data_IF_503408636023
#
_entry.id   IF_503408636023
#
_cell.length_a   1.000
_cell.length_b   1.000
_cell.length_c   1.000
_cell.angle_alpha   90.00
_cell.angle_beta   90.00
_cell.angle_gamma   90.00
#
_symmetry.space_group_name_H-M   'P 1'
#
loop_
_entity.id
_entity.type
_entity.pdbx_description
1 polymer ?
#
# COMPACT_ATOMS: atom_id res chain seq x y z
N UNK A 1 23.87 12.19 1.23
CA UNK A 1 22.69 12.21 0.07
C UNK A 1 21.67 11.34 0.04
N UNK A 2 20.32 11.51 0.19
CA UNK A 2 19.59 10.69 0.46
C UNK A 2 19.21 9.28 -0.35
N UNK A 3 18.74 7.87 0.19
CA UNK A 3 18.81 7.05 -0.51
C UNK A 3 17.41 6.62 -1.29
N UNK A 4 17.51 6.26 -2.61
CA UNK A 4 16.35 6.07 -3.39
C UNK A 4 15.61 4.82 -3.02
N UNK A 5 14.65 4.70 -2.49
CA UNK A 5 14.06 3.18 -2.50
C UNK A 5 12.55 3.22 -3.11
N UNK A 6 12.60 2.00 -4.07
CA UNK A 6 11.47 1.69 -4.54
C UNK A 6 10.57 0.64 -3.67
N UNK A 7 9.15 0.90 -3.06
CA UNK A 7 8.31 0.57 -2.85
C UNK A 7 6.92 0.20 -3.54
N UNK A 8 6.47 -0.86 -3.90
CA UNK A 8 5.37 -1.20 -4.02
C UNK A 8 4.25 -1.32 -3.19
N UNK A 9 2.86 -0.88 -3.26
CA UNK A 9 1.36 -0.67 -2.42
C UNK A 9 0.51 -1.48 -2.99
N UNK A 10 -0.47 -2.06 -2.44
CA UNK A 10 -1.61 -2.70 -3.07
C UNK A 10 -3.01 -2.24 -2.34
N UNK A 11 -2.87 -1.39 -3.59
CA UNK A 11 -4.69 -1.20 -3.24
C UNK A 11 -5.61 -2.49 -3.69
N UNK A 12 -6.19 -2.88 -2.61
CA UNK A 12 -6.66 -3.81 -2.61
C UNK A 12 -8.04 -3.40 -1.92
N UNK A 13 -9.02 -4.03 -3.23
CA UNK A 13 -10.57 -4.05 -3.64
C UNK A 13 -11.03 -5.32 -2.90
N UNK A 14 -11.83 -5.20 -2.11
CA UNK A 14 -13.41 -6.22 -2.00
C UNK A 14 -14.32 -5.96 -2.64
N UNK A 15 -15.13 -7.10 -3.04
CA UNK A 15 -16.56 -7.61 -3.27
C UNK A 15 -17.58 -6.22 -3.12
N UNK A 16 -17.67 -5.58 -1.90
CA UNK A 16 -18.05 -4.31 -1.59
C UNK A 16 -17.48 -3.19 -2.13
N UNK A 17 -16.06 -3.39 -3.11
CA UNK A 17 -15.60 -2.18 -3.52
C UNK A 17 -14.98 -1.40 -2.15
N UNK A 18 -15.02 -1.83 -1.13
CA UNK A 18 -13.86 -0.88 0.10
C UNK A 18 -12.33 -1.65 -0.26
N UNK A 19 -11.57 -0.41 0.39
CA UNK A 19 -10.41 -0.23 0.11
C UNK A 19 -9.98 -0.90 1.34
N UNK A 20 -8.83 -1.49 1.46
CA UNK A 20 -8.03 -1.77 2.78
C UNK A 20 -6.85 -1.24 2.66
N UNK A 21 -6.68 -0.91 3.89
CA UNK A 21 -5.93 0.65 4.28
C UNK A 21 -4.90 -0.37 6.12
N UNK A 22 -3.74 0.00 6.00
CA UNK A 22 -3.09 -0.34 7.13
C UNK A 22 -2.01 0.60 7.94
N UNK A 23 -2.98 0.61 9.14
CA UNK A 23 -2.37 1.49 10.38
C UNK A 23 -0.82 1.07 10.55
N UNK A 24 0.46 2.12 10.24
CA UNK A 24 1.52 1.58 10.66
C UNK A 24 1.75 1.49 12.36
N UNK A 25 2.63 0.66 12.75
CA UNK A 25 2.94 0.75 14.00
C UNK A 25 4.17 1.90 14.16
N UNK A 26 4.29 1.96 15.86
CA UNK A 26 4.94 3.05 16.34
C UNK A 26 6.71 2.20 15.69
N UNK A 27 6.65 1.19 15.42
CA UNK A 27 8.28 0.44 15.68
C UNK A 27 8.82 1.53 13.75
N UNK A 28 8.20 1.21 12.76
CA UNK A 28 7.88 1.66 11.53
C UNK A 28 8.46 2.67 11.36
N UNK A 29 8.94 2.84 10.06
CA UNK A 29 9.79 4.66 9.23
C UNK A 29 9.34 5.23 9.29
N UNK A 30 7.58 5.58 8.80
CA UNK A 30 6.61 6.40 9.25
C UNK A 30 5.50 6.13 10.14
N UNK A 31 5.66 6.13 11.66
CA UNK A 31 5.19 5.17 12.25
C UNK A 31 3.71 6.05 12.49
N UNK A 32 2.42 5.12 12.96
CA UNK A 32 1.29 6.01 13.38
C UNK A 32 0.42 6.54 12.10
N UNK A 33 0.38 6.24 10.86
CA UNK A 33 0.05 6.97 9.84
C UNK A 33 -0.58 5.56 8.93
N UNK A 34 -1.85 6.06 8.48
CA UNK A 34 -1.96 5.13 7.52
C UNK A 34 -1.76 5.05 6.09
N UNK A 35 -1.42 3.77 5.74
CA UNK A 35 -0.74 3.55 4.39
C UNK A 35 -1.78 2.39 3.51
N UNK A 36 -1.40 2.20 2.48
CA UNK A 36 -1.66 0.69 2.01
C UNK A 36 -0.57 -0.24 2.41
N UNK A 37 -1.01 -1.90 2.52
CA UNK A 37 0.14 -2.27 2.43
C UNK A 37 1.24 -2.59 1.16
N UNK A 38 1.97 -3.31 1.48
CA UNK A 38 2.79 -3.60 0.44
C UNK A 38 4.14 -3.70 1.04
N UNK A 39 5.82 -3.09 -0.05
CA UNK A 39 6.94 -3.24 0.92
C UNK A 39 8.52 -2.74 -0.74
N UNK A 40 9.18 -3.03 0.22
CA UNK A 40 10.46 -3.30 -1.24
C UNK A 40 10.42 -3.67 -2.08
N UNK A 41 10.92 -3.17 -3.35
CA UNK A 41 11.04 -4.27 -4.60
C UNK A 41 12.92 -4.32 -4.52
N UNK A 42 12.65 -5.95 -4.29
CA UNK A 42 14.36 -6.08 -4.19
C UNK A 42 14.79 -6.49 -5.58
N UNK A 43 15.97 -6.20 -5.97
CA UNK A 43 16.95 -6.60 -6.90
C UNK A 43 16.46 -7.25 -8.12
N UNK A 44 16.45 -6.90 -9.01
CA UNK A 44 15.97 -7.90 -10.48
C UNK A 44 14.36 -8.51 -10.14
N UNK A 45 13.76 -8.04 -8.95
CA UNK A 45 12.42 -8.33 -8.89
C UNK A 45 10.94 -7.04 -9.48
N UNK A 46 10.38 -7.76 -10.52
CA UNK A 46 9.58 -7.03 -10.91
C UNK A 46 8.56 -6.73 -10.36
N UNK A 47 7.55 -5.58 -10.21
CA UNK A 47 6.67 -4.78 -9.45
C UNK A 47 5.80 -5.71 -8.87
N UNK A 48 5.35 -6.66 -9.84
CA UNK A 48 3.84 -7.48 -9.62
C UNK A 48 4.38 -8.70 -8.76
N UNK A 49 5.38 -9.28 -8.87
CA UNK A 49 5.94 -10.81 -8.40
C UNK A 49 6.42 -10.19 -6.93
N UNK A 50 6.96 -8.51 -6.89
CA UNK A 50 7.14 -7.98 -5.58
C UNK A 50 6.28 -7.84 -4.63
N UNK A 51 4.92 -7.43 -5.06
CA UNK A 51 3.82 -6.74 -4.62
C UNK A 51 3.13 -7.99 -3.79
N UNK A 52 3.47 -9.46 -4.53
CA UNK A 52 3.01 -10.60 -3.94
C UNK A 52 3.37 -10.99 -3.20
N UNK A 53 4.59 -11.30 -3.25
CA UNK A 53 5.70 -11.42 -1.89
C UNK A 53 5.31 -10.83 -0.80
N UNK A 54 5.70 -9.24 -1.13
CA UNK A 54 5.11 -8.74 0.03
C UNK A 54 3.96 -8.90 0.58
N UNK A 55 2.88 -8.77 0.50
CA UNK A 55 1.55 -9.25 0.93
C UNK A 55 1.51 -10.49 1.36
N UNK A 56 1.99 -11.72 0.40
CA UNK A 56 1.99 -12.70 1.29
C UNK A 56 2.66 -12.86 2.76
N UNK A 57 3.66 -12.09 2.90
CA UNK A 57 4.68 -11.98 4.24
C UNK A 57 3.77 -11.30 5.17
N UNK A 58 3.44 -10.17 4.77
CA UNK A 58 2.89 -9.32 5.80
C UNK A 58 1.18 -9.62 6.30
N UNK A 59 0.75 -9.86 5.21
CA UNK A 59 -0.63 -10.31 5.45
C UNK A 59 -0.89 -11.48 5.60
N UNK A 60 -0.41 -12.88 5.35
CA UNK A 60 -0.65 -13.93 4.94
C UNK A 60 -1.37 -14.44 4.07
N UNK A 61 -1.68 -13.45 3.18
CA UNK A 61 -2.93 -13.79 1.80
C UNK A 61 -2.09 -13.78 0.41
N UNK A 62 -2.94 -14.66 -0.31
CA UNK A 62 -2.52 -14.08 -2.06
C UNK A 62 -3.09 -13.13 -2.66
N UNK A 63 -2.97 -12.36 -3.19
CA UNK A 63 -3.58 -11.45 -4.27
C UNK A 63 -2.89 -11.79 -5.96
N UNK A 64 -4.32 -11.54 -6.26
CA UNK A 64 -3.63 -11.11 -8.04
C UNK A 64 -3.64 -10.05 -8.21
N UNK A 65 -3.53 -9.12 -9.10
CA UNK A 65 -2.94 -8.27 -9.67
C UNK A 65 -3.17 -7.90 -10.96
N UNK A 66 -3.93 -7.27 -10.84
CA UNK A 66 -4.82 -6.32 -12.56
C UNK A 66 -3.83 -6.03 -13.59
N UNK A 67 -2.79 -6.07 -12.95
CA UNK A 67 -1.31 -5.13 -13.79
C UNK A 67 -1.80 -4.12 -13.79
N UNK A 68 -2.72 -3.06 -13.20
CA UNK A 68 -3.08 -1.88 -13.65
C UNK A 68 -2.36 -1.07 -12.57
N UNK A 69 -1.51 -0.12 -12.67
CA UNK A 69 -0.30 0.86 -11.88
C UNK A 69 -1.78 2.60 -11.79
N UNK A 70 -2.24 2.26 -10.95
CA UNK A 70 -3.03 3.15 -10.33
C UNK A 70 -2.23 5.28 -9.82
N UNK A 71 -0.73 4.62 -9.29
CA UNK A 71 -0.23 5.75 -9.08
C UNK A 71 1.49 5.65 -9.40
N UNK A 72 2.22 6.22 -9.28
CA UNK A 72 3.69 6.39 -9.62
C UNK A 72 4.12 7.27 -9.07
N UNK A 73 4.79 7.56 -8.01
CA UNK A 73 4.82 9.16 -7.27
C UNK A 73 6.14 8.75 -6.59
N UNK A 74 7.19 9.76 -6.01
CA UNK A 74 8.19 10.31 -5.31
C UNK A 74 8.43 10.86 -4.45
N UNK A 75 8.48 10.90 -3.36
CA UNK A 75 8.29 11.75 -2.07
C UNK A 75 9.63 11.27 -1.44
N UNK A 76 10.38 12.46 -1.01
CA UNK A 76 10.81 12.58 -0.39
C UNK A 76 10.99 13.07 1.29
N UNK A 77 11.13 12.24 2.11
CA UNK A 77 10.92 12.24 3.55
C UNK A 77 12.34 12.86 4.40
N UNK A 78 12.55 12.79 5.59
CA UNK A 78 14.11 13.51 5.92
C UNK A 78 15.46 12.80 6.02
N UNK A 79 14.97 11.43 5.55
CA UNK A 79 16.28 10.53 5.90
C UNK A 79 16.22 9.55 4.48
N UNK A 80 15.15 9.60 3.82
CA UNK A 80 15.32 9.03 2.52
C UNK A 80 14.04 9.15 1.62
N UNK A 81 14.45 8.45 0.08
CA UNK A 81 13.13 9.22 -0.71
C UNK A 81 12.81 8.12 -0.95
N UNK A 82 11.72 7.82 -1.52
CA UNK A 82 10.72 6.89 -2.02
C UNK A 82 9.93 6.94 -3.27
N UNK A 83 10.18 6.59 -3.67
CA UNK A 83 9.61 5.82 -5.32
C UNK A 83 8.17 4.82 -5.09
N UNK A 84 6.84 5.15 -5.08
CA UNK A 84 5.90 4.37 -4.33
C UNK A 84 5.03 4.43 -5.67
N UNK A 85 5.06 2.90 -6.26
CA UNK A 85 3.92 2.50 -6.78
C UNK A 85 3.00 1.29 -6.58
N UNK A 86 1.85 2.11 -6.79
CA UNK A 86 0.63 1.71 -6.25
C UNK A 86 -0.24 0.81 -7.07
N UNK A 87 -1.11 -0.68 -6.91
CA UNK A 87 -0.83 -1.64 -7.93
C UNK A 87 -2.08 -1.60 -7.39
N UNK A 88 -3.44 -1.81 -8.28
CA UNK A 88 -4.80 -2.52 -7.96
C UNK A 88 -4.43 -3.87 -8.31
N UNK A 89 -5.29 -4.39 -7.06
CA UNK A 89 -5.66 -6.11 -6.91
C UNK A 89 -6.37 -6.52 -6.06
N UNK A 90 -6.59 -8.05 -5.74
CA UNK A 90 -7.59 -8.12 -4.70
C UNK A 90 -7.28 -9.62 -4.27
N UNK A 91 -7.86 -9.57 -3.14
CA UNK A 91 -7.17 -10.90 -2.71
C UNK A 91 -7.90 -12.48 -3.44
N UNK A 92 -7.10 -13.45 -3.10
CA UNK A 92 -7.78 -14.42 -4.36
C UNK A 92 -7.66 -16.04 -2.86
N UNK A 93 -6.81 -15.66 -2.49
CA UNK A 93 -6.54 -17.18 -1.33
C UNK A 93 -6.30 -16.40 0.29
N UNK A 94 -6.87 -16.44 0.89
CA UNK A 94 -6.80 -16.29 2.62
C UNK A 94 -7.32 -14.99 2.88
N UNK A 95 -6.94 -14.55 4.28
CA UNK A 95 -8.33 -13.11 4.75
C UNK A 95 -6.13 -12.57 5.10
N UNK A 96 -6.51 -10.81 5.16
CA UNK A 96 -5.52 -10.21 5.57
C UNK A 96 -5.34 -10.02 6.82
N UNK A 97 -4.39 -10.34 7.83
CA UNK A 97 -4.26 -10.26 8.84
C UNK A 97 -2.93 -9.33 9.32
N UNK A 98 -3.43 -8.72 9.90
CA UNK A 98 -2.18 -7.63 10.52
C UNK A 98 -1.08 -8.38 10.92
N UNK A 99 0.13 -8.34 10.67
CA UNK A 99 1.17 -8.74 11.55
C UNK A 99 2.37 -7.57 12.18
N UNK A 100 2.48 -7.03 11.41
CA UNK A 100 3.88 -5.51 11.86
C UNK A 100 2.55 -4.70 11.92
N UNK A 101 1.76 -4.34 11.56
CA UNK A 101 0.86 -3.07 11.31
C UNK A 101 -0.07 -3.35 12.54
N UNK A 102 -0.30 -2.19 13.44
CA UNK A 102 -1.04 -1.68 14.15
C UNK A 102 -2.56 -2.38 14.42
N UNK A 103 -3.27 -2.09 12.87
CA UNK A 103 -4.76 -2.58 12.56
C UNK A 103 -4.87 -2.11 11.08
N UNK A 104 -5.51 -2.81 10.66
CA UNK A 104 -5.96 -2.80 8.99
C UNK A 104 -8.00 -2.55 9.23
N UNK A 105 -8.33 -1.62 8.07
CA UNK A 105 -9.27 -1.50 8.23
C UNK A 105 -10.19 -1.79 6.55
N UNK A 106 -11.09 -1.53 6.68
CA UNK A 106 -12.05 -1.77 4.83
C UNK A 106 -12.82 -0.39 5.22
N UNK A 107 -12.38 0.58 4.14
CA UNK A 107 -12.84 1.78 3.96
C UNK A 107 -13.71 1.83 2.02
N UNK A 108 -14.68 2.03 2.26
CA UNK A 108 -15.63 2.89 0.74
C UNK A 108 -14.61 4.34 0.41
N UNK A 109 -13.82 4.70 -1.13
CA UNK A 109 -13.32 5.35 -1.49
C UNK A 109 -13.60 7.19 -0.75
N UNK A 110 -14.65 7.47 -0.75
CA UNK A 110 -15.19 8.52 -0.22
C UNK A 110 -15.07 8.62 1.02
N UNK A 111 -14.28 7.72 1.94
CA UNK A 111 -14.03 7.79 3.48
C UNK A 111 -12.85 7.58 3.57
N UNK A 112 -11.72 7.72 2.66
CA UNK A 112 -10.65 7.60 2.49
C UNK A 112 -9.72 8.55 3.36
N UNK A 113 -10.67 9.89 2.95
CA UNK A 113 -10.01 11.10 3.21
C UNK A 113 -9.90 11.71 4.64
N UNK A 114 -10.89 10.57 5.45
CA UNK A 114 -11.17 10.47 6.71
C UNK A 114 -9.77 10.24 7.93
N UNK A 115 -9.31 9.87 7.08
CA UNK A 115 -7.73 8.97 7.64
C UNK A 115 -6.27 10.31 7.48
N UNK A 116 -5.35 9.64 8.42
CA UNK A 116 -4.40 10.52 8.44
C UNK A 116 -2.85 9.42 7.33
N UNK A 117 -3.18 10.17 6.51
CA UNK A 117 -2.27 8.90 5.75
C UNK A 117 -0.48 9.65 5.70
N UNK A 118 0.19 8.60 5.54
CA UNK A 118 1.16 9.08 5.48
C UNK A 118 1.50 9.60 4.02
N UNK A 119 2.10 10.69 3.77
CA UNK A 119 2.49 11.72 2.32
C UNK A 119 2.58 11.00 1.28
N UNK A 120 3.83 10.22 0.61
CA UNK A 120 3.92 9.04 -0.04
C UNK A 120 2.05 8.38 -0.71
N UNK A 121 1.46 8.27 0.36
CA UNK A 121 0.65 7.51 -0.28
C UNK A 121 -1.07 8.54 -0.53
N UNK A 122 -0.67 9.80 -0.58
CA UNK A 122 -1.80 11.01 -0.27
C UNK A 122 -2.12 10.95 -1.78
N UNK A 123 -1.15 10.93 -3.27
CA UNK A 123 -1.74 11.02 -4.18
C UNK A 123 -2.40 9.82 -4.98
N UNK A 124 -1.98 8.57 -4.45
CA UNK A 124 -3.38 7.88 -4.32
C UNK A 124 -4.27 7.28 -3.68
N UNK A 125 -4.22 7.88 -2.21
CA UNK A 125 -5.78 8.35 -1.78
C UNK A 125 -6.47 9.35 -2.71
N UNK A 126 -6.01 10.67 -2.97
CA UNK A 126 -6.68 11.52 -4.13
C UNK A 126 -7.67 10.90 -4.84
N UNK A 127 -6.49 10.06 -6.06
CA UNK A 127 -7.02 9.76 -7.45
C UNK A 127 -8.11 8.63 -6.69
N UNK A 128 -7.89 7.90 -5.42
CA UNK A 128 -9.01 6.86 -5.46
C UNK A 128 -10.37 7.17 -5.12
N UNK A 129 -10.13 8.60 -4.68
CA UNK A 129 -11.47 9.29 -4.10
C UNK A 129 -12.15 9.85 -5.26
N UNK A 130 -11.55 10.07 -6.52
CA UNK A 130 -12.00 10.50 -7.84
C UNK A 130 -12.51 9.64 -8.69
N UNK A 131 -12.01 8.32 -8.11
CA UNK A 131 -12.85 7.26 -9.09
C UNK A 131 -14.22 7.10 -8.33
N UNK A 132 -15.12 6.35 -9.34
CA UNK A 132 -16.77 5.83 -8.99
C UNK A 132 -16.96 4.90 -9.33
#
# INVERSE_FOLDING_TARGET
MKKLVKVVAAIIENDQQDILCALSSPQMSIPNMWEFPGGKVEEKEDIYSALKREIDEELGCKIETFNEVLNDNTHEYDTFIINLISIKCRVVEGTPTPSEHSKLIWLKRQNLDSLKWAPADIPAVEQLIQEK
#
